data_IF_503931983448
#
_entry.id   IF_503931983448
#
_cell.length_a   1.000
_cell.length_b   1.000
_cell.length_c   1.000
_cell.angle_alpha   90.00
_cell.angle_beta   90.00
_cell.angle_gamma   90.00
#
_symmetry.space_group_name_H-M   'P 1'
#
loop_
_entity.id
_entity.type
_entity.pdbx_description
1 polymer ?
#
# COMPACT_ATOMS: atom_id res chain seq x y z
N UNK A 1 15.19 -17.16 -6.94
CA UNK A 1 14.94 -15.67 -7.10
C UNK A 1 13.25 -15.27 -7.78
N UNK A 2 12.56 -15.36 -6.85
CA UNK A 2 10.75 -14.77 -6.89
C UNK A 2 11.09 -13.57 -7.61
N UNK A 3 9.94 -13.63 -8.52
CA UNK A 3 9.39 -12.74 -8.87
C UNK A 3 7.66 -12.13 -9.37
N UNK A 4 7.39 -11.41 -10.21
CA UNK A 4 5.78 -11.14 -10.62
C UNK A 4 5.68 -11.07 -12.14
N UNK A 5 4.80 -11.80 -12.26
CA UNK A 5 4.25 -11.78 -14.13
C UNK A 5 3.97 -10.33 -14.33
N UNK A 6 4.78 -9.26 -14.96
CA UNK A 6 4.27 -8.04 -15.06
C UNK A 6 4.31 -7.61 -16.68
N UNK A 7 3.28 -6.94 -16.94
CA UNK A 7 3.19 -6.25 -18.23
C UNK A 7 3.84 -4.72 -17.90
N UNK A 8 4.56 -3.66 -19.23
CA UNK A 8 4.71 -2.81 -19.42
C UNK A 8 4.19 -1.73 -18.37
N UNK A 9 2.87 -1.65 -18.59
CA UNK A 9 1.86 -0.61 -18.17
C UNK A 9 1.81 -1.11 -16.34
N UNK A 10 1.65 -1.77 -16.24
CA UNK A 10 1.60 -2.37 -14.81
C UNK A 10 3.11 -2.17 -13.98
N UNK A 11 4.19 -2.61 -14.79
CA UNK A 11 5.97 -2.01 -14.31
C UNK A 11 6.04 -0.77 -14.30
N UNK A 12 5.32 0.47 -14.78
CA UNK A 12 5.18 1.53 -14.70
C UNK A 12 4.62 2.11 -13.40
N UNK A 13 3.63 1.45 -13.39
CA UNK A 13 2.77 2.17 -12.39
C UNK A 13 3.29 2.01 -10.76
N UNK A 14 3.68 0.68 -10.83
CA UNK A 14 5.04 0.26 -9.37
C UNK A 14 5.98 1.07 -9.70
N UNK A 15 6.73 1.79 -10.71
CA UNK A 15 7.50 2.73 -10.39
C UNK A 15 6.83 3.75 -10.12
N UNK A 16 6.07 4.35 -10.37
CA UNK A 16 5.44 5.68 -9.52
C UNK A 16 4.62 5.90 -8.61
N UNK A 17 4.48 4.11 -7.82
CA UNK A 17 4.28 4.00 -6.27
C UNK A 17 5.40 4.07 -5.75
N UNK A 18 6.50 2.78 -6.20
CA UNK A 18 7.21 2.61 -5.42
C UNK A 18 9.05 3.11 -5.82
N UNK A 19 9.25 4.47 -5.26
CA UNK A 19 10.46 5.09 -5.60
C UNK A 19 12.15 4.57 -5.22
N UNK A 20 11.60 3.29 -4.26
CA UNK A 20 12.99 2.95 -3.67
C UNK A 20 13.27 1.70 -4.82
N UNK A 21 12.44 1.32 -5.88
CA UNK A 21 13.07 0.73 -6.89
C UNK A 21 13.93 1.16 -7.70
N UNK A 22 13.69 2.63 -8.07
CA UNK A 22 15.11 3.18 -8.51
C UNK A 22 16.50 3.00 -8.17
N UNK A 23 17.18 3.23 -8.74
CA UNK A 23 18.73 3.15 -8.49
C UNK A 23 19.10 4.93 -7.85
N UNK A 24 19.69 5.33 -7.42
CA UNK A 24 20.17 6.54 -7.04
C UNK A 24 20.29 7.65 -7.62
N UNK A 25 21.02 6.69 -9.11
CA UNK A 25 21.55 7.70 -9.75
C UNK A 25 20.33 8.41 -10.77
N UNK A 26 19.29 6.90 -11.09
CA UNK A 26 18.06 7.44 -11.79
C UNK A 26 17.13 8.47 -11.03
N UNK A 27 17.02 8.37 -9.62
CA UNK A 27 16.49 9.34 -9.05
C UNK A 27 16.85 10.75 -8.81
N UNK A 28 18.19 10.93 -9.01
CA UNK A 28 18.54 12.34 -9.52
C UNK A 28 18.01 12.97 -10.31
N UNK A 29 18.05 12.06 -11.84
CA UNK A 29 17.25 12.21 -13.03
C UNK A 29 15.87 12.60 -13.08
N UNK A 30 15.33 11.56 -12.16
CA UNK A 30 14.10 12.21 -12.39
C UNK A 30 13.06 13.53 -11.47
N UNK A 31 14.27 14.17 -10.47
CA UNK A 31 14.06 15.46 -9.67
C UNK A 31 13.81 16.49 -10.93
N UNK A 32 14.99 16.19 -11.89
CA UNK A 32 14.81 16.79 -13.16
C UNK A 32 14.04 16.86 -13.80
N UNK A 33 13.35 15.89 -14.51
CA UNK A 33 12.35 15.81 -15.18
C UNK A 33 11.06 15.25 -15.13
N UNK A 34 11.19 15.57 -13.37
CA UNK A 34 9.84 15.34 -13.18
C UNK A 34 9.02 13.80 -12.92
N UNK A 35 8.62 13.63 -11.61
CA UNK A 35 8.27 12.17 -11.42
C UNK A 35 7.54 11.09 -12.95
N UNK A 36 6.36 11.48 -13.03
CA UNK A 36 5.67 11.13 -13.79
C UNK A 36 6.30 11.03 -15.37
N UNK A 37 6.70 12.01 -15.83
CA UNK A 37 7.54 11.82 -17.38
C UNK A 37 8.50 10.96 -17.61
N UNK A 38 9.30 11.58 -16.48
CA UNK A 38 10.77 10.56 -16.58
C UNK A 38 10.35 8.91 -16.13
N UNK A 39 8.89 8.60 -14.98
CA UNK A 39 8.89 7.42 -15.03
C UNK A 39 8.64 6.74 -16.01
N UNK A 40 7.28 7.15 -16.92
CA UNK A 40 6.94 6.96 -18.14
C UNK A 40 8.27 6.83 -19.44
N UNK A 41 9.11 7.77 -19.34
CA UNK A 41 10.34 7.49 -20.45
C UNK A 41 10.95 6.37 -19.78
N UNK A 42 11.45 6.65 -18.68
CA UNK A 42 12.11 5.01 -18.11
C UNK A 42 11.71 3.30 -18.32
N UNK A 43 10.32 3.51 -17.94
CA UNK A 43 9.91 2.00 -18.41
C UNK A 43 9.58 1.69 -19.96
N UNK A 44 9.78 2.77 -20.33
CA UNK A 44 9.29 2.36 -22.13
C UNK A 44 10.43 2.21 -22.61
N UNK A 45 12.07 2.84 -22.39
CA UNK A 45 12.91 2.96 -23.05
C UNK A 45 14.43 2.60 -22.58
N UNK A 46 14.37 2.56 -21.08
CA UNK A 46 15.52 1.85 -20.30
C UNK A 46 15.21 0.70 -19.45
N UNK A 47 14.11 0.48 -19.19
CA UNK A 47 13.72 -0.99 -17.85
C UNK A 47 12.87 -1.75 -18.24
N UNK A 48 13.48 -2.99 -18.49
CA UNK A 48 12.97 -4.32 -19.03
C UNK A 48 11.67 -4.62 -17.36
N UNK A 49 10.45 -4.92 -17.46
CA UNK A 49 9.43 -5.13 -16.84
C UNK A 49 9.86 -6.53 -15.73
N UNK A 50 11.02 -7.64 -16.05
CA UNK A 50 10.98 -8.34 -15.49
C UNK A 50 12.61 -7.96 -14.83
N UNK A 51 13.25 -6.92 -15.14
CA UNK A 51 14.24 -5.96 -13.78
C UNK A 51 13.20 -5.70 -12.75
N UNK A 52 12.53 -4.87 -13.10
CA UNK A 52 11.30 -4.31 -11.88
C UNK A 52 10.48 -5.22 -11.06
N UNK A 53 10.01 -6.35 -11.87
CA UNK A 53 9.21 -6.83 -11.48
C UNK A 53 10.42 -8.02 -9.96
N UNK A 54 11.45 -8.58 -10.51
CA UNK A 54 12.17 -9.15 -9.53
C UNK A 54 12.75 -7.96 -8.15
N UNK A 55 12.66 -7.10 -8.51
CA UNK A 55 12.84 -5.50 -7.41
C UNK A 55 11.52 -5.35 -6.68
N UNK A 56 10.55 -5.81 -7.24
CA UNK A 56 9.42 -5.59 -6.42
C UNK A 56 8.99 -6.79 -5.75
N UNK A 57 9.27 -7.78 -6.31
CA UNK A 57 9.38 -9.11 -5.58
C UNK A 57 10.07 -8.79 -4.01
N UNK A 58 11.02 -8.57 -4.19
CA UNK A 58 12.31 -8.45 -3.10
C UNK A 58 11.80 -7.41 -2.37
N UNK A 59 11.03 -6.49 -2.50
CA UNK A 59 10.65 -5.24 -1.54
C UNK A 59 9.72 -5.63 -1.14
N UNK A 60 8.29 -6.16 -1.43
CA UNK A 60 7.31 -6.35 -0.94
C UNK A 60 7.90 -8.19 0.07
N UNK A 61 8.36 -8.88 -0.43
CA UNK A 61 9.06 -10.13 0.31
C UNK A 61 9.81 -9.03 1.68
N UNK A 62 10.41 -8.35 1.60
CA UNK A 62 11.02 -7.84 2.98
C UNK A 62 10.21 -7.05 3.76
N UNK A 63 9.06 -6.50 3.07
CA UNK A 63 7.44 -6.01 3.92
C UNK A 63 6.70 -7.39 4.76
N UNK A 64 6.86 -8.43 3.72
CA UNK A 64 5.76 -9.67 4.26
C UNK A 64 6.95 -10.22 5.31
N UNK A 65 8.04 -9.95 5.21
CA UNK A 65 8.98 -10.93 6.12
C UNK A 65 9.14 -10.21 7.66
N UNK A 66 8.71 -8.76 7.57
CA UNK A 66 9.03 -8.24 8.96
C UNK A 66 7.45 -8.07 9.50
N UNK A 67 6.72 -7.88 8.36
CA UNK A 67 4.71 -8.27 9.61
C UNK A 67 4.92 -9.26 9.83
N UNK A 68 5.00 -10.78 9.31
CA UNK A 68 4.84 -12.04 9.68
C UNK A 68 5.63 -12.05 11.23
N UNK A 69 6.48 -11.35 11.71
CA UNK A 69 7.12 -11.49 12.95
C UNK A 69 6.25 -11.02 14.00
N UNK A 70 5.15 -10.00 13.62
CA UNK A 70 4.38 -9.40 14.53
C UNK A 70 2.68 -9.96 14.16
N UNK A 71 2.55 -10.71 13.22
CA UNK A 71 1.34 -10.94 12.72
C UNK A 71 1.08 -11.78 12.20
N UNK A 72 0.06 -13.18 12.31
CA UNK A 72 -0.53 -14.10 11.64
C UNK A 72 -1.47 -14.01 10.86
N UNK A 73 -1.08 -14.62 9.53
CA UNK A 73 -1.87 -14.41 8.38
C UNK A 73 -2.56 -15.21 7.65
N UNK A 74 -2.66 -16.20 8.76
CA UNK A 74 -3.40 -17.56 8.33
C UNK A 74 -5.15 -17.37 8.87
N UNK A 75 -5.76 -17.59 7.88
CA UNK A 75 -7.50 -17.14 7.97
C UNK A 75 -7.85 -16.28 8.00
N UNK A 76 -7.55 -15.16 7.59
CA UNK A 76 -7.36 -13.83 7.84
C UNK A 76 -8.59 -13.07 6.62
N UNK A 77 -9.45 -11.85 7.18
CA UNK A 77 -10.20 -11.15 6.31
C UNK A 77 -9.22 -10.03 6.89
N UNK A 78 -8.76 -9.20 5.66
CA UNK A 78 -7.50 -8.43 5.73
C UNK A 78 -8.26 -7.29 4.50
N UNK A 79 -8.57 -5.72 5.43
CA UNK A 79 -8.80 -4.82 4.63
C UNK A 79 -7.25 -3.76 4.03
N UNK A 80 -7.25 -4.09 2.81
CA UNK A 80 -5.78 -2.88 2.05
C UNK A 80 -6.38 -1.31 1.75
N UNK A 81 -5.57 -0.61 2.38
CA UNK A 81 -6.29 0.50 2.10
C UNK A 81 -4.64 1.23 0.87
N UNK A 82 -4.84 2.02 0.06
CA UNK A 82 -3.33 2.44 -0.57
C UNK A 82 -2.63 1.39 -0.89
N UNK A 83 -3.05 -0.18 -1.10
CA UNK A 83 -1.89 -0.99 -1.21
C UNK A 83 -0.99 -0.65 -2.38
N UNK A 84 -1.76 0.18 -3.61
CA UNK A 84 -0.83 0.44 -5.10
C UNK A 84 -1.52 -1.04 -5.56
N UNK A 85 -0.42 -1.72 -5.92
CA UNK A 85 -0.25 -2.59 -7.13
C UNK A 85 -0.49 -4.25 -5.96
N UNK A 86 -0.76 -4.25 -4.80
CA UNK A 86 -0.93 -5.07 -4.18
C UNK A 86 -0.04 -6.38 -4.16
N UNK A 87 1.42 -5.90 -4.03
CA UNK A 87 2.06 -7.04 -4.42
C UNK A 87 2.41 -7.11 -2.93
N UNK A 88 2.26 -7.14 -1.71
CA UNK A 88 2.58 -7.66 -0.11
C UNK A 88 1.13 -8.40 -0.47
N UNK A 89 -0.15 -8.24 -0.94
CA UNK A 89 -1.36 -9.05 -0.60
C UNK A 89 -1.18 -10.39 -1.76
N UNK A 90 -0.63 -10.40 -2.54
CA UNK A 90 -0.47 -11.65 -3.48
C UNK A 90 0.83 -12.78 -2.43
N UNK A 91 1.41 -11.59 -1.88
CA UNK A 91 2.99 -12.81 -1.20
C UNK A 91 1.94 -13.51 -0.14
N UNK A 92 1.06 -12.06 0.67
CA UNK A 92 0.09 -13.05 1.64
C UNK A 92 -0.40 -13.83 1.28
N UNK A 93 -1.64 -13.89 0.48
CA UNK A 93 -2.33 -15.04 -0.33
C UNK A 93 -1.46 -16.33 -0.63
N UNK A 94 -0.31 -16.09 -1.38
CA UNK A 94 0.38 -17.30 -1.70
C UNK A 94 1.30 -17.94 -0.54
N UNK A 95 1.63 -17.30 0.71
CA UNK A 95 2.15 -18.03 1.69
C UNK A 95 1.30 -18.52 2.98
N UNK A 96 -0.03 -17.67 2.74
CA UNK A 96 -0.76 -18.47 4.18
C UNK A 96 -2.52 -18.75 3.38
N UNK A 97 -3.07 -19.80 3.80
CA UNK A 97 -4.76 -20.01 3.51
C UNK A 97 -5.68 -18.91 3.80
N UNK A 98 -6.16 -19.31 2.84
CA UNK A 98 -7.70 -18.99 3.60
C UNK A 98 -8.14 -17.58 4.23
N UNK A 99 -7.14 -16.24 2.97
CA UNK A 99 -7.11 -15.18 3.60
C UNK A 99 -8.06 -14.90 2.45
N UNK A 100 -8.91 -13.68 2.44
CA UNK A 100 -9.64 -12.85 2.35
C UNK A 100 -9.13 -11.20 1.92
N UNK A 101 -9.13 -10.46 1.11
CA UNK A 101 -8.76 -9.23 0.90
C UNK A 101 -9.76 -8.45 0.67
N UNK A 102 -9.93 -7.26 0.96
CA UNK A 102 -10.76 -5.95 0.68
C UNK A 102 -9.76 -5.30 0.14
N UNK A 103 -9.69 -4.60 -0.74
CA UNK A 103 -8.91 -3.23 -1.38
C UNK A 103 -9.30 -2.28 -1.70
N UNK A 104 -9.15 -1.22 -1.31
CA UNK A 104 -9.53 0.36 -1.42
C UNK A 104 -8.61 1.02 -2.07
N UNK A 105 -8.39 1.00 -3.26
CA UNK A 105 -7.85 2.18 -3.85
C UNK A 105 -8.53 3.49 -4.92
N UNK A 106 -7.69 4.20 -5.30
CA UNK A 106 -8.52 5.41 -6.16
C UNK A 106 -8.17 4.73 -7.41
N UNK A 107 -8.72 5.06 -8.79
CA UNK A 107 -8.72 4.94 -9.86
C UNK A 107 -8.48 6.48 -10.72
N UNK A 108 -7.35 6.74 -10.41
CA UNK A 108 -5.87 7.71 -11.10
C UNK A 108 -5.12 7.56 -11.28
N UNK A 109 -4.51 8.23 -12.51
CA UNK A 109 -2.81 8.27 -12.49
C UNK A 109 -2.89 10.11 -12.21
N UNK A 110 -2.08 10.46 -11.24
CA UNK A 110 -1.86 11.98 -11.31
C UNK A 110 -0.69 12.21 -12.21
N UNK A 111 -0.83 13.83 -12.91
CA UNK A 111 0.27 14.18 -13.82
C UNK A 111 0.99 14.87 -12.28
N UNK A 112 0.76 15.24 -11.56
CA UNK A 112 1.78 16.34 -10.43
C UNK A 112 2.13 15.41 -8.97
N UNK A 113 2.93 15.86 -8.81
CA UNK A 113 3.57 15.28 -7.35
C UNK A 113 2.93 16.30 -6.47
N UNK A 114 1.95 16.03 -5.32
CA UNK A 114 1.48 16.86 -4.15
C UNK A 114 1.71 16.61 -2.87
N UNK A 115 2.46 17.44 -2.60
CA UNK A 115 3.05 17.14 -0.73
C UNK A 115 2.33 17.86 0.05
N UNK A 116 2.00 17.00 0.74
CA UNK A 116 1.35 17.62 2.53
C UNK A 116 -0.10 16.80 2.02
N UNK A 117 -0.67 16.89 3.68
CA UNK A 117 -2.06 16.45 3.68
C UNK A 117 -3.26 17.33 3.37
N UNK A 118 -3.31 18.30 2.21
CA UNK A 118 -4.40 18.96 1.65
C UNK A 118 -5.58 18.03 1.76
N UNK A 119 -6.48 18.55 2.05
CA UNK A 119 -8.27 17.64 1.32
C UNK A 119 -8.34 17.32 0.35
N UNK A 120 -7.33 18.39 -0.63
CA UNK A 120 -7.57 18.54 -1.78
C UNK A 120 -6.61 17.54 -3.02
N UNK A 121 -6.07 16.78 -2.10
CA UNK A 121 -4.83 16.22 -2.56
C UNK A 121 -5.01 15.11 -3.20
N UNK A 122 -5.27 14.69 -4.64
CA UNK A 122 -5.68 13.92 -5.53
C UNK A 122 -4.28 12.84 -5.80
N UNK A 123 -3.27 12.75 -5.20
CA UNK A 123 -2.53 12.08 -5.41
C UNK A 123 -2.74 10.28 -5.58
N UNK A 124 -2.36 10.20 -6.62
CA UNK A 124 -2.89 8.30 -7.39
C UNK A 124 -1.95 7.92 -8.33
N UNK A 125 -1.73 6.87 -8.14
CA UNK A 125 -0.54 6.04 -9.58
C UNK A 125 -1.52 5.12 -9.58
N UNK A 126 -2.57 4.61 -9.82
CA UNK A 126 -3.00 3.48 -9.58
C UNK A 126 -4.47 3.32 -10.52
N UNK A 127 -4.49 2.01 -11.90
CA UNK A 127 -5.73 1.69 -12.64
C UNK A 127 -6.45 0.39 -12.15
N UNK A 128 -7.91 0.37 -11.70
CA UNK A 128 -8.36 -0.85 -11.03
C UNK A 128 -8.09 -1.78 -11.84
N UNK A 129 -8.21 -1.63 -13.44
CA UNK A 129 -8.39 -2.75 -14.17
C UNK A 129 -7.18 -3.76 -14.28
N UNK A 130 -6.12 -2.54 -14.22
CA UNK A 130 -4.78 -3.04 -14.32
C UNK A 130 -4.56 -4.14 -13.00
N UNK A 131 -4.57 -3.72 -12.07
CA UNK A 131 -4.51 -4.22 -10.42
C UNK A 131 -5.26 -5.47 -10.83
N UNK A 132 -6.47 -5.40 -10.97
CA UNK A 132 -7.25 -7.15 -11.13
C UNK A 132 -6.69 -7.43 -11.96
N UNK A 133 -6.49 -7.18 -13.05
CA UNK A 133 -5.55 -8.30 -14.18
C UNK A 133 -4.19 -8.92 -13.28
N UNK A 134 -3.39 -7.40 -12.33
CA UNK A 134 -2.07 -8.23 -11.89
C UNK A 134 -2.35 -9.15 -10.96
N UNK A 135 -3.38 -8.81 -10.13
CA UNK A 135 -3.35 -9.80 -9.25
C UNK A 135 -4.06 -11.43 -9.47
N UNK A 136 -4.97 -11.74 -10.25
CA UNK A 136 -5.02 -12.92 -10.96
C UNK A 136 -3.89 -13.57 -12.10
N UNK A 137 -3.66 -12.67 -12.92
CA UNK A 137 -2.66 -13.07 -13.83
C UNK A 137 -1.32 -13.54 -12.82
N UNK A 138 -0.67 -13.28 -11.42
CA UNK A 138 -0.06 -13.77 -10.56
C UNK A 138 -0.74 -14.67 -9.65
N UNK A 139 -1.77 -15.35 -9.92
CA UNK A 139 -2.56 -16.62 -9.00
C UNK A 139 -3.38 -16.44 -8.43
N UNK A 140 -3.59 -14.76 -7.63
CA UNK A 140 -4.59 -14.88 -6.96
C UNK A 140 -6.21 -15.30 -7.56
N UNK A 141 -6.94 -15.88 -6.66
CA UNK A 141 -8.44 -16.50 -7.50
C UNK A 141 -9.24 -15.67 -6.88
N UNK A 142 -9.91 -14.91 -7.77
CA UNK A 142 -11.17 -13.93 -7.79
C UNK A 142 -11.85 -14.02 -6.73
N UNK A 143 -12.14 -15.29 -5.81
CA UNK A 143 -13.02 -15.28 -5.00
C UNK A 143 -12.26 -15.03 -3.45
N UNK A 144 -10.80 -14.52 -3.74
CA UNK A 144 -10.52 -13.94 -2.41
C UNK A 144 -10.14 -12.32 -2.42
N UNK A 145 -10.34 -12.18 -3.18
CA UNK A 145 -10.18 -10.81 -3.04
C UNK A 145 -11.35 -9.73 -3.70
N UNK A 146 -11.79 -8.69 -3.66
CA UNK A 146 -12.25 -7.50 -4.03
C UNK A 146 -12.04 -5.84 -4.34
N UNK A 147 -12.07 -5.32 -4.61
CA UNK A 147 -11.64 -4.35 -4.81
C UNK A 147 -12.75 -2.95 -5.06
N UNK A 148 -12.17 -2.12 -4.66
CA UNK A 148 -13.30 -0.61 -3.71
C UNK A 148 -12.73 0.81 -5.03
N UNK A 149 -13.36 1.13 -6.03
CA UNK A 149 -12.70 2.52 -6.08
C UNK A 149 -13.52 3.54 -5.11
N UNK A 150 -12.07 4.24 -4.79
CA UNK A 150 -12.61 4.93 -3.47
C UNK A 150 -12.86 6.12 -3.43
N UNK A 151 -13.66 6.48 -5.13
CA UNK A 151 -14.13 7.47 -5.20
C UNK A 151 -15.50 7.24 -5.70
N UNK A 152 -15.84 6.25 -6.34
CA UNK A 152 -17.19 5.62 -6.66
C UNK A 152 -17.72 4.35 -6.03
N UNK A 153 -16.85 3.94 -5.47
CA UNK A 153 -18.49 2.91 -4.95
C UNK A 153 -18.39 3.09 -3.31
N UNK A 154 -19.46 2.72 -2.95
CA UNK A 154 -19.34 2.13 -1.30
C UNK A 154 -18.56 1.89 -0.64
N UNK A 155 -17.65 2.21 0.32
CA UNK A 155 -17.03 1.12 1.04
C UNK A 155 -17.82 0.06 1.88
N UNK A 156 -16.75 -0.97 2.01
CA UNK A 156 -17.25 -2.17 2.43
C UNK A 156 -17.49 -1.78 3.87
N UNK A 157 -18.72 -2.30 4.68
CA UNK A 157 -18.73 -2.20 6.01
C UNK A 157 -18.87 -3.30 6.67
N UNK A 158 -17.47 -4.33 7.19
CA UNK A 158 -17.65 -5.72 7.17
C UNK A 158 -16.68 -5.46 8.94
N UNK A 159 -16.43 -6.77 9.36
CA UNK A 159 -15.55 -6.51 10.10
C UNK A 159 -14.05 -7.01 9.55
N UNK A 160 -12.78 -6.63 9.96
CA UNK A 160 -11.75 -7.21 9.34
C UNK A 160 -10.99 -7.67 10.70
N UNK A 161 -9.61 -8.48 10.66
CA UNK A 161 -8.94 -8.82 11.60
C UNK A 161 -7.89 -8.12 10.97
N UNK A 162 -7.01 -7.70 9.77
CA UNK A 162 -6.12 -6.56 9.56
C UNK A 162 -6.66 -5.40 8.89
N UNK A 163 -6.12 -4.18 9.19
CA UNK A 163 -6.34 -3.27 8.46
C UNK A 163 -4.85 -2.84 8.13
N UNK A 164 -4.43 -3.45 6.75
CA UNK A 164 -2.76 -2.51 6.28
C UNK A 164 -2.51 -1.25 5.46
N UNK A 165 -2.04 -0.24 5.58
CA UNK A 165 -2.09 0.60 4.42
C UNK A 165 -0.53 1.22 4.53
N UNK A 166 0.46 0.42 4.03
CA UNK A 166 1.38 1.07 4.45
C UNK A 166 2.01 2.10 2.95
N UNK A 167 2.73 3.26 3.53
CA UNK A 167 3.66 4.05 3.21
C UNK A 167 1.78 4.90 2.57
N UNK A 168 0.61 4.85 2.64
CA UNK A 168 -0.45 5.54 2.09
C UNK A 168 -0.91 6.43 3.23
N UNK A 169 -1.90 5.60 4.08
CA UNK A 169 -2.64 6.15 5.09
C UNK A 169 -1.94 6.76 6.07
N UNK A 170 -1.93 8.10 6.80
CA UNK A 170 -1.27 9.07 7.48
C UNK A 170 0.57 9.45 6.99
N UNK A 171 0.29 9.13 5.78
CA UNK A 171 1.88 9.25 5.01
C UNK A 171 1.67 10.13 3.66
N UNK A 172 0.55 9.68 3.03
CA UNK A 172 0.04 10.78 1.78
C UNK A 172 -1.64 11.19 2.12
N UNK A 173 -1.84 10.63 3.39
CA UNK A 173 -3.45 11.48 3.50
C UNK A 173 -3.46 11.44 4.92
N UNK A 174 -3.62 12.26 5.76
CA UNK A 174 -4.42 12.33 7.17
C UNK A 174 -5.03 10.94 7.30
N UNK A 175 -4.84 10.41 8.27
CA UNK A 175 -5.83 9.37 9.13
C UNK A 175 -7.12 9.69 9.35
N UNK A 176 -7.66 10.82 9.87
CA UNK A 176 -8.87 11.31 10.39
C UNK A 176 -9.84 11.24 9.28
N UNK A 177 -9.31 11.19 7.92
CA UNK A 177 -10.61 11.10 6.92
C UNK A 177 -10.79 9.88 6.76
N UNK A 178 -10.64 8.84 7.17
CA UNK A 178 -11.29 7.48 7.31
C UNK A 178 -11.84 7.31 9.19
N UNK A 179 -12.04 8.28 9.99
CA UNK A 179 -12.18 8.24 11.00
C UNK A 179 -13.94 7.63 11.41
N UNK A 180 -14.56 8.34 10.17
CA UNK A 180 -16.18 8.23 10.48
C UNK A 180 -15.86 6.28 9.63
N UNK A 181 -15.19 5.58 9.02
CA UNK A 181 -15.61 4.81 8.21
C UNK A 181 -14.77 3.93 9.21
N UNK A 182 -13.54 4.29 10.26
CA UNK A 182 -13.06 3.04 11.08
C UNK A 182 -14.50 2.85 12.03
N UNK A 183 -14.81 4.05 12.75
CA UNK A 183 -15.67 4.05 13.54
C UNK A 183 -16.91 2.81 13.55
N UNK A 184 -16.96 2.86 12.25
CA UNK A 184 -18.11 1.66 11.31
C UNK A 184 -17.68 -0.06 11.26
N UNK A 185 -16.14 0.13 11.11
CA UNK A 185 -15.21 -1.39 10.72
C UNK A 185 -14.94 -1.81 11.57
N UNK A 186 -14.00 -1.44 12.68
CA UNK A 186 -13.13 -1.55 14.11
C UNK A 186 -13.88 -2.23 14.99
N UNK A 187 -13.24 -3.11 15.39
CA UNK A 187 -13.36 -3.97 16.58
C UNK A 187 -12.43 -4.47 17.41
N UNK A 188 -12.18 -4.32 19.14
CA UNK A 188 -11.76 -4.78 19.66
C UNK A 188 -10.39 -6.13 19.56
N UNK A 189 -11.21 -6.84 18.45
CA UNK A 189 -9.81 -7.54 17.61
C UNK A 189 -9.29 -6.97 16.38
N UNK A 190 -10.05 -6.33 16.00
CA UNK A 190 -8.76 -5.15 14.34
C UNK A 190 -7.65 -4.57 14.88
N UNK A 191 -6.77 -5.19 13.89
CA UNK A 191 -5.61 -4.29 14.01
C UNK A 191 -5.31 -3.15 12.98
N UNK A 192 -4.93 -2.30 13.34
CA UNK A 192 -4.90 -1.37 12.02
C UNK A 192 -3.21 -1.33 12.39
N UNK A 193 -2.53 -1.35 10.96
CA UNK A 193 -1.18 -1.33 10.20
C UNK A 193 -0.64 -0.58 9.64
N UNK A 194 0.32 0.81 9.24
CA UNK A 194 0.11 1.74 8.66
C UNK A 194 1.76 2.52 9.51
N UNK A 195 2.01 3.21 8.33
CA UNK A 195 3.27 3.73 8.31
C UNK A 195 2.73 5.46 8.73
N UNK A 196 3.65 6.62 9.62
CA UNK A 196 3.50 7.62 10.06
C UNK A 196 4.78 8.18 10.86
N UNK A 197 4.71 9.55 10.64
CA UNK A 197 5.70 10.50 11.00
C UNK A 197 5.53 10.86 12.70
N UNK A 198 3.78 10.62 12.99
CA UNK A 198 3.47 11.40 14.41
C UNK A 198 3.13 10.25 15.35
N UNK A 199 3.98 8.59 15.48
CA UNK A 199 3.26 7.64 16.05
C UNK A 199 2.71 7.93 17.70
N UNK A 200 2.81 9.22 18.18
CA UNK A 200 2.68 9.61 19.39
C UNK A 200 1.58 10.00 19.47
N UNK A 201 0.72 11.06 18.39
CA UNK A 201 -0.61 11.29 18.12
C UNK A 201 -1.26 9.85 18.15
N UNK A 202 -1.22 9.02 17.65
CA UNK A 202 -1.95 7.86 18.00
C UNK A 202 -2.25 6.89 19.12
N UNK A 203 -1.65 7.66 20.41
CA UNK A 203 -1.36 6.79 21.48
C UNK A 203 -2.78 7.69 22.18
N UNK A 204 -3.53 8.79 21.60
CA UNK A 204 -5.06 9.63 22.06
C UNK A 204 -6.06 8.82 21.30
N UNK A 205 -5.76 8.31 20.33
CA UNK A 205 -6.72 7.85 19.06
C UNK A 205 -7.02 5.67 19.07
N UNK A 206 -5.72 5.32 19.82
CA UNK A 206 -6.00 3.86 20.68
C UNK A 206 -5.43 3.65 21.75
N UNK A 207 -6.02 2.38 22.52
CA UNK A 207 -5.35 1.97 23.54
C UNK A 207 -3.92 1.46 23.42
N UNK A 208 -3.64 0.75 22.74
CA UNK A 208 -2.19 -0.06 22.35
C UNK A 208 -1.59 0.93 20.82
N UNK A 209 -0.73 0.98 21.15
CA UNK A 209 0.45 1.48 19.92
C UNK A 209 1.83 0.78 20.06
N UNK A 210 2.33 0.49 19.14
CA UNK A 210 3.37 -0.58 19.29
C UNK A 210 4.04 -0.05 17.69
N UNK A 211 5.49 0.59 17.95
CA UNK A 211 6.39 1.00 16.95
C UNK A 211 6.58 -0.56 16.39
N UNK A 212 6.85 -0.98 15.65
CA UNK A 212 7.44 -2.45 15.08
C UNK A 212 8.34 -2.29 13.70
N UNK A 213 8.73 -0.92 13.21
CA UNK A 213 9.62 -0.70 12.15
C UNK A 213 10.03 0.79 12.55
N UNK A 214 11.59 1.12 12.71
CA UNK A 214 11.59 2.78 12.63
C UNK A 214 12.71 2.70 11.39
N UNK A 215 12.59 3.51 10.39
CA UNK A 215 12.78 3.85 9.32
C UNK A 215 13.91 5.10 9.33
N UNK A 216 14.94 5.03 10.21
CA UNK A 216 15.80 6.48 10.26
C UNK A 216 16.10 6.61 8.78
N UNK A 217 16.49 5.84 7.96
CA UNK A 217 17.04 6.21 6.57
C UNK A 217 16.37 6.68 5.20
N UNK A 218 14.89 7.02 6.07
CA UNK A 218 13.94 7.55 5.05
C UNK A 218 14.18 8.66 4.69
N UNK A 219 13.35 9.66 3.92
CA UNK A 219 13.31 11.13 3.78
C UNK A 219 12.70 11.80 4.69
N UNK A 220 11.29 11.18 5.07
CA UNK A 220 10.30 11.73 6.54
C UNK A 220 10.40 11.04 7.57
N UNK A 221 11.57 10.40 7.79
CA UNK A 221 11.40 9.36 9.28
C UNK A 221 10.07 8.66 9.65
N UNK A 222 9.77 7.98 8.86
CA UNK A 222 8.66 6.80 9.18
C UNK A 222 8.66 5.97 10.31
N UNK A 223 7.70 6.07 10.80
CA UNK A 223 7.60 4.71 11.93
C UNK A 223 6.67 3.75 11.61
N UNK A 224 6.92 2.59 11.03
CA UNK A 224 5.45 1.93 10.84
C UNK A 224 4.86 1.12 12.47
N UNK A 225 3.92 1.09 12.58
CA UNK A 225 2.65 1.27 13.98
C UNK A 225 2.00 -0.14 13.70
N UNK A 226 1.77 -1.15 14.68
CA UNK A 226 0.49 -1.35 14.97
C UNK A 226 -0.56 -0.99 16.46
N UNK A 227 -1.61 -0.59 15.47
CA UNK A 227 -2.21 0.04 16.48
C UNK A 227 -3.67 -1.08 16.84
N UNK A 228 -4.33 -0.88 18.12
CA UNK A 228 -5.60 -1.45 18.73
C UNK A 228 -6.34 -1.13 19.34
N UNK A 229 -7.78 -1.24 19.37
CA UNK A 229 -8.78 -0.65 20.23
C UNK A 229 -9.00 0.70 20.18
N UNK A 230 -9.42 1.32 18.86
CA UNK A 230 -10.01 2.38 18.64
C UNK A 230 -10.66 2.87 19.38
N UNK A 231 -10.43 4.41 19.83
CA UNK A 231 -11.02 4.70 20.76
C UNK A 231 -12.27 5.85 20.42
N UNK A 232 -13.48 5.06 19.48
CA UNK A 232 -14.58 5.68 19.26
C UNK A 232 -15.03 7.08 20.03
N UNK A 233 -15.36 8.11 19.34
CA UNK A 233 -15.77 9.07 20.17
C UNK A 233 -16.94 8.92 19.94
#
# INVERSE_FOLDING_TARGET
>A
MGYFNLDRDIARLILLQRTEIITPKLKNLRKIFGRYFFTNFLSKYLISPKSISVKYYEVMHQEMNQLKTHLNFENKKILSIGSGMCGLELLINSNFKDNFFSIIEKNYISKKVTYGWDEKNDEAYNRIDLLNFFLINNGMDKKNFEIFDYDKDTLPVKTYDYVISLYSLDYHYDFLFYKDYFNKILNENTMIIFDTVRPEFFKNVFESVEVIQNEEKTIHSSKRIICKNFKKN
#
